data_IF_175318499695
#
_entry.id   IF_175318499695
#
_cell.length_a   1.000
_cell.length_b   1.000
_cell.length_c   1.000
_cell.angle_alpha   90.00
_cell.angle_beta   90.00
_cell.angle_gamma   90.00
#
_symmetry.space_group_name_H-M   'P 1'
#
loop_
_entity.id
_entity.type
_entity.pdbx_description
1 polymer ?
#
# COMPACT_ATOMS: atom_id res chain seq x y z
N UNK A 1 11.26 24.30 39.32
CA UNK A 1 11.73 24.90 38.00
C UNK A 1 11.01 22.95 36.88
N UNK A 2 9.56 23.71 36.78
CA UNK A 2 9.51 22.49 35.37
C UNK A 2 9.99 21.73 34.31
N UNK A 3 10.78 20.43 34.86
CA UNK A 3 11.26 19.75 33.84
C UNK A 3 10.01 19.14 33.10
N UNK A 4 9.45 19.93 31.85
CA UNK A 4 8.81 19.29 30.57
C UNK A 4 9.41 18.26 30.01
N UNK A 5 8.95 17.31 30.10
CA UNK A 5 9.20 16.07 28.96
C UNK A 5 9.52 16.34 28.35
N UNK A 6 10.53 16.71 27.07
CA UNK A 6 10.41 16.93 25.48
C UNK A 6 9.77 15.79 24.80
N UNK A 7 9.07 16.19 23.53
CA UNK A 7 8.19 14.98 22.62
C UNK A 7 9.47 14.63 22.28
N UNK A 8 9.34 13.33 22.37
CA UNK A 8 10.81 12.67 21.40
C UNK A 8 10.35 11.19 21.47
N UNK A 9 9.38 10.55 21.50
CA UNK A 9 8.65 9.55 21.01
C UNK A 9 7.94 9.84 19.79
N UNK A 10 8.23 10.43 18.84
CA UNK A 10 7.68 10.25 17.52
C UNK A 10 7.57 8.76 17.24
N UNK A 11 6.93 7.22 17.16
CA UNK A 11 6.81 6.17 16.90
C UNK A 11 7.75 6.29 15.32
N UNK A 12 8.81 5.81 15.53
CA UNK A 12 9.76 5.87 14.09
C UNK A 12 8.78 5.15 12.95
N UNK A 13 8.80 5.45 12.00
CA UNK A 13 8.07 5.09 10.82
C UNK A 13 8.94 4.16 10.55
N UNK A 14 8.00 2.56 10.58
CA UNK A 14 8.79 1.48 9.95
C UNK A 14 8.34 1.50 8.42
N UNK A 15 9.45 1.99 8.34
CA UNK A 15 9.54 2.24 6.65
C UNK A 15 9.34 0.74 5.88
N UNK A 16 9.88 -0.22 6.20
CA UNK A 16 10.15 -1.88 5.27
C UNK A 16 8.42 -1.86 5.76
N UNK A 17 7.57 -2.11 6.91
CA UNK A 17 6.28 -1.93 6.67
C UNK A 17 5.36 -1.47 4.94
N UNK A 18 5.48 0.04 5.37
CA UNK A 18 5.31 0.59 4.15
C UNK A 18 5.46 -0.42 2.53
N UNK A 19 7.37 -0.23 2.44
CA UNK A 19 7.62 -0.92 1.37
C UNK A 19 6.65 -2.32 1.06
N UNK A 20 6.76 -3.61 2.28
CA UNK A 20 6.28 -4.64 1.84
C UNK A 20 4.96 -4.74 1.55
N UNK A 21 3.73 -3.80 2.30
CA UNK A 21 2.19 -3.49 2.01
C UNK A 21 2.38 -3.14 0.23
N UNK A 22 3.22 -1.88 0.16
CA UNK A 22 3.30 -1.23 -1.49
C UNK A 22 3.68 -2.58 -2.82
N UNK A 23 4.48 -3.08 -1.91
CA UNK A 23 4.72 -4.61 -3.08
C UNK A 23 3.38 -5.66 -3.26
N UNK A 24 3.36 -6.09 -2.28
CA UNK A 24 2.01 -6.85 -2.04
C UNK A 24 0.88 -6.36 -3.22
N UNK A 25 0.27 -5.05 -3.17
CA UNK A 25 -0.55 -4.24 -3.54
C UNK A 25 -0.34 -4.20 -4.72
N UNK A 26 1.61 -3.47 -5.25
CA UNK A 26 1.34 -3.29 -6.44
C UNK A 26 1.52 -4.57 -7.74
N UNK A 27 1.84 -5.81 -6.87
CA UNK A 27 1.51 -7.28 -7.26
C UNK A 27 0.54 -7.43 -7.48
N UNK A 28 -0.10 -7.88 -6.59
CA UNK A 28 -1.54 -7.94 -6.81
C UNK A 28 -2.65 -7.26 -7.90
N UNK A 29 -2.34 -5.96 -7.72
CA UNK A 29 -3.36 -5.14 -9.07
C UNK A 29 -2.73 -5.50 -10.36
N UNK A 30 -1.46 -6.34 -10.47
CA UNK A 30 -1.18 -6.08 -12.21
C UNK A 30 -1.50 -7.67 -11.98
N UNK A 31 -1.59 -8.56 -11.13
CA UNK A 31 -2.32 -10.04 -11.35
C UNK A 31 -3.27 -10.07 -11.42
N UNK A 32 -4.17 -9.14 -10.98
CA UNK A 32 -5.86 -8.95 -11.13
C UNK A 32 -5.76 -8.00 -12.21
N UNK A 33 -5.13 -7.81 -13.02
CA UNK A 33 -5.04 -6.96 -14.38
C UNK A 33 -6.27 -5.29 -13.91
N UNK A 34 -5.70 -5.10 -12.88
CA UNK A 34 -6.34 -3.62 -12.47
C UNK A 34 -5.70 -2.53 -13.16
N UNK A 35 -6.45 -1.53 -13.42
CA UNK A 35 -5.84 -0.67 -14.78
C UNK A 35 -4.94 0.34 -13.32
N UNK A 36 -3.92 0.65 -13.85
CA UNK A 36 -3.30 1.98 -13.24
C UNK A 36 -3.46 3.08 -12.90
N UNK A 37 -4.74 3.38 -13.44
CA UNK A 37 -5.81 4.55 -12.72
C UNK A 37 -6.37 4.22 -11.98
N UNK A 38 -6.78 3.07 -11.56
CA UNK A 38 -7.17 2.92 -10.04
C UNK A 38 -6.13 2.80 -8.93
N UNK A 39 -5.28 2.43 -9.25
CA UNK A 39 -4.01 2.67 -7.88
C UNK A 39 -4.15 4.54 -7.79
N UNK A 40 -3.90 5.36 -9.07
CA UNK A 40 -3.94 6.81 -8.72
C UNK A 40 -5.61 7.45 -8.15
N UNK A 41 -6.48 6.79 -8.44
CA UNK A 41 -7.69 6.73 -8.23
C UNK A 41 -7.90 6.99 -6.52
N UNK A 42 -6.95 5.36 -5.64
CA UNK A 42 -6.65 5.21 -4.52
C UNK A 42 -6.20 6.07 -3.80
N UNK A 43 -4.88 7.05 -4.26
CA UNK A 43 -4.49 7.83 -3.79
C UNK A 43 -4.77 9.37 -3.62
N UNK A 44 -6.03 9.31 -4.67
CA UNK A 44 -6.80 10.77 -4.73
C UNK A 44 -8.05 10.54 -3.56
N UNK A 45 -8.52 9.42 -3.37
CA UNK A 45 -9.16 8.87 -2.37
C UNK A 45 -8.79 9.34 -1.21
N UNK A 46 -6.98 9.11 -0.71
CA UNK A 46 -6.25 9.11 0.56
C UNK A 46 -6.45 10.89 0.71
N UNK A 47 -6.03 11.73 -0.66
CA UNK A 47 -5.85 13.07 -0.79
C UNK A 47 -7.30 13.97 -0.41
N UNK A 48 -8.26 13.12 -0.84
CA UNK A 48 -9.98 13.85 -0.94
C UNK A 48 -10.44 14.00 0.85
N UNK A 49 -9.24 13.40 2.03
CA UNK A 49 -9.72 13.81 2.99
C UNK A 49 -8.61 14.10 4.29
N UNK A 50 -9.27 14.60 5.47
CA UNK A 50 -7.87 14.84 6.12
C UNK A 50 -7.86 14.04 7.00
N UNK A 51 -6.78 14.20 7.90
CA UNK A 51 -6.31 13.49 9.41
C UNK A 51 -6.24 12.03 8.74
N UNK A 52 -6.16 11.09 9.93
CA UNK A 52 -6.23 9.54 10.05
C UNK A 52 -7.21 8.62 9.18
N UNK A 53 -8.67 9.91 9.24
CA UNK A 53 -9.69 9.19 8.43
C UNK A 53 -9.37 8.60 7.33
N UNK A 54 -8.74 9.50 6.59
CA UNK A 54 -8.33 9.27 5.38
C UNK A 54 -7.63 7.28 4.92
N UNK A 55 -6.90 7.12 5.50
CA UNK A 55 -6.65 5.44 6.00
C UNK A 55 -7.90 4.86 5.56
N UNK A 56 -9.07 5.26 6.47
CA UNK A 56 -10.61 4.02 6.43
C UNK A 56 -11.31 4.34 5.62
N UNK A 57 -10.95 5.84 4.93
CA UNK A 57 -12.23 6.23 3.87
C UNK A 57 -11.34 5.34 2.61
N UNK A 58 -9.81 5.64 2.15
CA UNK A 58 -8.97 4.98 1.50
C UNK A 58 -9.39 3.14 1.44
N UNK A 59 -9.19 2.78 2.39
CA UNK A 59 -9.75 1.13 2.55
C UNK A 59 -11.28 0.89 1.95
N UNK A 60 -12.33 1.53 1.98
CA UNK A 60 -13.39 2.32 2.13
C UNK A 60 -14.01 1.57 0.60
N UNK A 61 -13.16 2.98 -0.20
CA UNK A 61 -12.80 3.08 -1.53
C UNK A 61 -12.61 1.92 -2.56
N UNK A 62 -11.25 1.70 -1.94
CA UNK A 62 -10.95 0.03 -2.59
C UNK A 62 -12.04 -0.90 -2.64
N UNK A 63 -12.98 -1.39 -1.90
CA UNK A 63 -13.70 -2.23 -1.78
C UNK A 63 -15.14 -2.07 -2.77
N UNK A 64 -15.32 -0.32 -2.57
CA UNK A 64 -16.26 -0.23 -3.41
C UNK A 64 -15.77 -0.38 -5.11
N UNK A 65 -14.71 0.25 -4.93
CA UNK A 65 -14.17 0.01 -6.78
C UNK A 65 -14.27 -1.48 -7.21
N UNK A 66 -13.59 -2.52 -6.45
CA UNK A 66 -13.80 -3.49 -6.49
C UNK A 66 -15.29 -4.34 -6.38
N UNK A 67 -15.85 -3.92 -5.75
CA UNK A 67 -17.14 -4.25 -6.47
C UNK A 67 -18.01 -3.73 -7.58
N UNK A 68 -17.74 -2.06 -7.65
CA UNK A 68 -17.90 -1.83 -9.02
C UNK A 68 -17.46 -2.39 -10.36
N UNK A 69 -16.06 -2.65 -10.24
CA UNK A 69 -15.23 -3.37 -11.67
C UNK A 69 -15.70 -4.82 -11.43
N UNK A 70 -15.93 -5.80 -10.85
CA UNK A 70 -16.29 -7.21 -10.36
C UNK A 70 -15.10 -7.73 -10.76
N UNK A 71 -13.78 -7.20 -10.23
CA UNK A 71 -12.38 -7.66 -10.21
C UNK A 71 -11.62 -6.99 -8.96
N UNK A 72 -10.16 -7.15 -8.90
CA UNK A 72 -9.57 -6.63 -7.65
C UNK A 72 -9.71 -6.90 -6.63
N UNK A 73 -10.37 -8.12 -6.16
CA UNK A 73 -10.81 -8.45 -4.83
C UNK A 73 -9.61 -8.73 -3.80
N UNK A 74 -8.54 -9.12 -4.26
CA UNK A 74 -7.11 -9.12 -3.46
C UNK A 74 -6.59 -7.61 -3.34
N UNK A 75 -6.58 -7.00 -4.29
CA UNK A 75 -5.85 -5.66 -4.21
C UNK A 75 -6.89 -5.11 -3.23
N UNK A 76 -7.55 -4.63 -3.06
CA UNK A 76 -9.27 -4.42 -2.43
C UNK A 76 -8.72 -4.90 -0.27
N UNK A 77 -8.75 -6.19 -0.54
CA UNK A 77 -8.64 -7.05 0.72
C UNK A 77 -7.10 -6.29 1.26
N UNK A 78 -5.93 -6.42 -0.09
CA UNK A 78 -4.51 -6.12 0.61
C UNK A 78 -4.85 -4.66 1.01
N UNK A 79 -5.16 -3.75 0.33
CA UNK A 79 -5.22 -2.11 0.84
C UNK A 79 -5.76 -1.76 1.73
N UNK A 80 -7.04 -2.35 2.15
CA UNK A 80 -8.11 -2.48 3.17
C UNK A 80 -6.90 -3.23 4.68
N UNK A 81 -6.47 -3.84 4.35
CA UNK A 81 -5.36 -4.57 5.77
C UNK A 81 -3.97 -3.36 5.84
N UNK A 82 -3.72 -3.12 5.17
CA UNK A 82 -2.79 -2.16 5.37
C UNK A 82 -3.15 -1.20 5.42
N UNK A 83 -4.11 0.02 5.28
CA UNK A 83 -4.55 1.12 6.21
C UNK A 83 -5.08 1.05 6.92
N UNK A 84 -6.34 -0.32 7.71
CA UNK A 84 -6.27 -0.54 8.54
C UNK A 84 -4.87 -0.81 9.57
N UNK A 85 -3.84 -2.03 9.11
CA UNK A 85 -2.39 -1.44 10.19
C UNK A 85 -1.91 -0.52 10.73
N UNK A 86 -2.10 0.27 9.81
CA UNK A 86 -1.47 1.70 9.43
C UNK A 86 -1.71 2.88 10.43
N UNK A 87 -3.69 2.47 10.42
CA UNK A 87 -4.82 3.18 11.50
C UNK A 87 -4.50 3.09 12.77
N UNK A 88 -3.91 1.71 13.40
CA UNK A 88 -3.95 0.94 14.00
C UNK A 88 -2.78 1.30 14.80
N UNK A 89 -1.88 1.52 14.15
CA UNK A 89 -0.37 2.11 14.25
C UNK A 89 0.06 3.15 14.78
N UNK A 90 -0.94 4.50 14.28
CA UNK A 90 -0.98 5.71 14.41
C UNK A 90 -0.36 6.47 13.41
N UNK A 91 -0.10 5.59 12.32
CA UNK A 91 0.38 6.27 11.21
C UNK A 91 -0.94 7.10 10.49
N UNK A 92 0.30 8.51 9.60
CA UNK A 92 -0.50 9.78 9.38
C UNK A 92 -0.64 9.18 7.93
N UNK A 93 -1.84 9.92 6.79
CA UNK A 93 -1.91 10.20 5.87
C UNK A 93 -0.67 10.16 5.04
N UNK A 94 0.38 10.70 4.94
CA UNK A 94 1.54 11.13 4.52
C UNK A 94 2.09 9.70 4.18
N UNK A 95 2.34 8.52 5.23
CA UNK A 95 3.15 7.29 5.03
C UNK A 95 2.45 6.37 4.38
N UNK A 96 0.88 6.58 4.34
CA UNK A 96 -0.29 5.33 3.31
C UNK A 96 0.00 6.03 2.24
N UNK A 97 0.25 7.59 1.97
CA UNK A 97 0.73 8.06 0.69
C UNK A 97 1.42 7.49 -0.01
N UNK A 98 3.00 7.24 0.49
CA UNK A 98 4.66 7.02 0.68
C UNK A 98 4.00 5.39 -0.08
N UNK A 99 3.21 4.43 0.90
CA UNK A 99 2.85 3.34 0.45
C UNK A 99 2.07 2.59 -1.02
N UNK A 100 1.06 3.78 -1.06
CA UNK A 100 0.52 3.92 -2.53
C UNK A 100 1.29 4.52 -3.41
N UNK A 101 2.04 4.91 -3.71
CA UNK A 101 2.87 5.71 -4.64
C UNK A 101 3.92 4.50 -5.26
N UNK A 102 4.67 3.94 -3.92
CA UNK A 102 5.15 2.50 -3.75
C UNK A 102 4.29 1.37 -4.66
N UNK A 103 2.90 1.22 -4.48
CA UNK A 103 2.69 0.10 -4.83
C UNK A 103 2.33 0.42 -6.44
N UNK A 104 2.28 1.97 -6.58
CA UNK A 104 2.29 2.18 -7.98
C UNK A 104 3.38 2.03 -9.13
N UNK A 105 4.56 2.35 -8.19
CA UNK A 105 5.85 1.85 -9.15
C UNK A 105 6.35 0.22 -9.40
N UNK A 106 6.04 -0.43 -8.13
CA UNK A 106 5.84 -1.71 -8.32
C UNK A 106 5.11 -2.54 -9.54
N UNK A 107 3.65 -1.78 -9.13
CA UNK A 107 2.61 -2.32 -10.57
C UNK A 107 3.46 -2.11 -11.87
N UNK A 108 4.06 -0.72 -12.09
CA UNK A 108 4.35 -0.46 -13.27
C UNK A 108 5.80 -1.56 -13.47
N UNK A 109 6.97 -1.85 -12.50
CA UNK A 109 8.04 -2.67 -12.60
C UNK A 109 7.54 -4.03 -13.22
N UNK A 110 7.15 -4.52 -12.03
CA UNK A 110 6.23 -6.15 -12.37
C UNK A 110 5.75 -5.98 -13.72
N UNK A 111 5.08 -5.55 -14.42
CA UNK A 111 4.42 -5.30 -15.69
C UNK A 111 5.47 -4.97 -17.21
N UNK A 112 6.89 -4.57 -16.29
CA UNK A 112 8.01 -4.66 -17.54
C UNK A 112 8.87 -5.72 -17.61
N UNK A 113 9.48 -5.97 -16.04
CA UNK A 113 9.91 -7.21 -16.20
C UNK A 113 8.63 -8.63 -16.17
N UNK A 114 8.18 -8.71 -16.83
CA UNK A 114 6.89 -9.83 -16.86
C UNK A 114 6.73 -10.75 -15.70
N UNK A 115 7.89 -10.16 -14.41
CA UNK A 115 8.51 -10.70 -13.49
C UNK A 115 7.61 -10.98 -11.97
N UNK A 116 6.76 -11.48 -11.95
CA UNK A 116 5.39 -11.34 -10.55
C UNK A 116 5.22 -12.97 -10.24
N UNK A 117 6.04 -14.38 -9.84
CA UNK A 117 5.45 -15.49 -9.70
C UNK A 117 4.93 -15.40 -7.96
N UNK A 118 3.91 -15.91 -7.62
CA UNK A 118 3.58 -16.29 -6.36
C UNK A 118 2.28 -15.67 -6.08
N UNK A 119 1.86 -15.37 -4.83
CA UNK A 119 0.78 -15.26 -4.16
C UNK A 119 1.48 -13.68 -3.37
N UNK A 120 0.82 -12.80 -3.87
CA UNK A 120 0.89 -11.59 -3.59
C UNK A 120 0.71 -11.27 -2.13
N UNK A 121 0.33 -11.31 -1.51
CA UNK A 121 0.01 -11.84 0.03
C UNK A 121 0.96 -11.88 1.11
N UNK A 122 1.93 -12.88 0.25
CA UNK A 122 3.38 -13.14 0.90
C UNK A 122 4.52 -12.49 0.71
N UNK A 123 4.66 -11.60 -0.06
CA UNK A 123 5.32 -10.99 -1.12
C UNK A 123 6.23 -10.19 0.50
N UNK A 124 7.44 -10.02 -0.05
CA UNK A 124 7.81 -8.89 0.78
C UNK A 124 8.55 -7.68 -0.21
N UNK A 125 8.86 -6.70 -0.11
CA UNK A 125 9.97 -6.22 -1.33
C UNK A 125 11.32 -6.70 -1.17
N UNK A 126 12.04 -7.14 -0.58
CA UNK A 126 13.08 -8.66 -0.56
C UNK A 126 13.03 -9.42 -1.41
N UNK A 127 11.98 -10.52 -1.01
CA UNK A 127 11.61 -11.37 -2.53
C UNK A 127 11.20 -11.10 -3.43
N UNK A 128 10.62 -9.72 -3.60
CA UNK A 128 10.38 -8.98 -5.34
C UNK A 128 11.36 -8.17 -5.85
N UNK A 129 12.37 -8.20 -5.09
CA UNK A 129 13.67 -7.62 -5.51
C UNK A 129 14.44 -8.66 -5.85
N UNK A 130 14.59 -10.27 -5.50
CA UNK A 130 15.35 -11.12 -5.60
C UNK A 130 14.38 -11.76 -6.95
N UNK A 131 13.67 -11.53 -7.15
CA UNK A 131 12.74 -12.39 -8.45
C UNK A 131 12.90 -11.21 -9.36
N UNK A 132 13.22 -9.89 -9.78
CA UNK A 132 13.01 -9.41 -10.44
C UNK A 132 14.87 -8.78 -11.07
N UNK A 133 15.91 -9.62 -9.82
CA UNK A 133 17.11 -10.22 -10.03
C UNK A 133 17.40 -11.06 -10.82
N UNK A 134 16.49 -12.15 -11.08
CA UNK A 134 16.69 -13.20 -11.69
C UNK A 134 17.21 -14.41 -10.65
N UNK A 135 17.14 -14.20 -9.01
CA UNK A 135 17.03 -14.90 -8.08
C UNK A 135 15.88 -16.14 -8.12
N UNK A 136 15.90 -17.17 -7.97
CA UNK A 136 15.02 -18.23 -7.29
C UNK A 136 14.97 -18.10 -6.17
#
# INVERSE_FOLDING_TARGET
>A
MSGTPSQKDAAKVDEKLLLDWGARIGAAAYSERIASSQLEELIASLDSVQGREALLVTAAFAWRQAQRLKAGRTTARLVSQAMLELYEKGYKKEEARKMLDFAKWVYAAVSEFRGFRGRPEQLTLESLLRQLAGGR
#
